data_IF_827957509776
#
_entry.id   IF_827957509776
#
_cell.length_a   1.000
_cell.length_b   1.000
_cell.length_c   1.000
_cell.angle_alpha   90.00
_cell.angle_beta   90.00
_cell.angle_gamma   90.00
#
_symmetry.space_group_name_H-M   'P 1'
#
loop_
_entity.id
_entity.type
_entity.pdbx_description
1 polymer ?
#
# COMPACT_ATOMS: atom_id res chain seq x y z
N UNK A 1 3.99 -8.84 18.68
CA UNK A 1 3.71 -7.90 18.15
C UNK A 1 3.00 -7.28 16.39
N UNK A 2 1.96 -7.32 16.16
CA UNK A 2 1.20 -7.05 14.81
C UNK A 2 2.78 -5.90 14.65
N UNK A 3 3.56 -6.16 13.52
CA UNK A 3 4.52 -5.19 13.41
C UNK A 3 3.80 -3.77 12.61
N UNK A 4 4.28 -2.82 12.39
CA UNK A 4 3.69 -2.01 11.44
C UNK A 4 3.93 -2.26 10.07
N UNK A 5 3.00 -2.65 9.21
CA UNK A 5 3.69 -3.01 8.14
C UNK A 5 4.27 -1.12 7.23
N UNK A 6 5.48 -2.01 7.05
CA UNK A 6 6.07 -0.50 6.01
C UNK A 6 5.59 -0.78 4.13
N UNK A 7 4.27 -0.22 4.50
CA UNK A 7 3.56 -0.15 2.71
C UNK A 7 4.63 0.71 1.73
N UNK A 8 5.25 1.40 2.18
CA UNK A 8 6.36 1.85 1.24
C UNK A 8 7.21 0.63 0.91
N UNK A 9 8.08 -0.19 1.67
CA UNK A 9 9.07 -1.29 0.83
C UNK A 9 7.88 -1.76 0.47
N UNK A 10 6.70 -2.64 1.00
CA UNK A 10 5.94 -3.53 0.43
C UNK A 10 5.65 -2.94 -1.22
N UNK A 11 5.12 -1.93 -1.48
CA UNK A 11 4.48 -1.63 -2.76
C UNK A 11 5.85 -1.56 -3.65
N UNK A 12 7.54 -0.99 -3.12
CA UNK A 12 8.47 -1.13 -3.85
C UNK A 12 9.08 -2.27 -4.31
N UNK A 13 8.73 -3.50 -3.38
CA UNK A 13 9.21 -4.33 -3.78
C UNK A 13 8.38 -5.45 -4.59
N UNK A 14 7.51 -5.14 -4.13
CA UNK A 14 5.84 -6.07 -5.60
C UNK A 14 6.45 -4.90 -6.84
N UNK A 15 6.28 -3.84 -6.97
CA UNK A 15 6.26 -3.15 -8.08
C UNK A 15 7.91 -3.93 -8.97
N UNK A 16 8.96 -4.06 -8.16
CA UNK A 16 10.45 -4.60 -8.81
C UNK A 16 9.94 -5.96 -9.34
N UNK A 17 9.52 -6.90 -8.69
CA UNK A 17 8.96 -8.18 -9.02
C UNK A 17 8.11 -8.27 -10.62
N UNK A 18 7.18 -7.32 -10.20
CA UNK A 18 6.78 -7.22 -11.98
C UNK A 18 7.13 -6.27 -12.62
N UNK A 19 8.12 -5.86 -12.59
CA UNK A 19 8.96 -5.14 -13.34
C UNK A 19 8.61 -3.44 -14.59
N UNK A 20 7.73 -3.02 -13.30
CA UNK A 20 6.86 -2.28 -14.02
C UNK A 20 7.74 -0.54 -13.15
N UNK A 21 7.84 0.01 -13.96
CA UNK A 21 8.50 1.31 -13.39
C UNK A 21 7.61 2.45 -12.48
N UNK A 22 7.99 2.87 -11.59
CA UNK A 22 7.32 4.07 -10.61
C UNK A 22 6.19 4.73 -11.67
N UNK A 23 6.97 5.42 -12.99
CA UNK A 23 5.97 6.32 -13.47
C UNK A 23 4.72 5.38 -14.21
N UNK A 24 5.00 4.47 -14.07
CA UNK A 24 3.52 3.38 -15.10
C UNK A 24 2.86 2.73 -14.18
N UNK A 25 3.38 2.34 -12.21
CA UNK A 25 2.73 2.28 -11.45
C UNK A 25 1.57 3.33 -10.56
N UNK A 26 2.30 4.89 -10.75
CA UNK A 26 1.37 5.92 -10.50
C UNK A 26 0.76 6.26 -11.34
N UNK A 27 0.62 6.16 -12.86
CA UNK A 27 -0.11 6.15 -14.03
C UNK A 27 -1.39 5.24 -14.09
N UNK A 28 -0.99 4.13 -13.46
CA UNK A 28 -2.30 3.47 -13.60
C UNK A 28 -3.06 3.47 -12.61
N UNK A 29 -2.06 3.68 -11.21
CA UNK A 29 -2.65 3.82 -10.09
C UNK A 29 -3.43 5.55 -10.05
N UNK A 30 -3.37 5.87 -11.09
CA UNK A 30 -4.21 7.70 -11.08
C UNK A 30 -3.61 8.52 -9.65
N UNK A 31 -2.60 8.38 -9.79
CA UNK A 31 -1.56 9.21 -8.46
C UNK A 31 -0.66 10.04 -8.98
N UNK A 32 -0.42 11.40 -8.74
CA UNK A 32 0.83 12.07 -8.59
C UNK A 32 1.85 11.63 -8.24
N UNK A 33 3.41 11.14 -8.60
CA UNK A 33 4.18 11.02 -8.99
C UNK A 33 4.73 11.71 -7.59
N UNK A 34 4.80 12.62 -7.22
CA UNK A 34 5.40 13.67 -6.34
C UNK A 34 4.83 13.13 -5.23
N UNK A 35 3.29 12.33 -5.12
CA UNK A 35 2.62 12.07 -3.62
C UNK A 35 3.53 10.65 -3.58
N UNK A 36 3.60 9.70 -4.53
CA UNK A 36 4.17 8.64 -4.17
C UNK A 36 5.87 9.28 -3.75
N UNK A 37 6.44 10.07 -4.49
CA UNK A 37 7.79 9.72 -4.01
C UNK A 37 7.86 10.58 -2.65
N UNK A 38 7.16 11.50 -2.16
CA UNK A 38 6.43 12.01 -0.71
C UNK A 38 6.59 10.75 0.67
N UNK A 39 5.43 9.72 -0.24
CA UNK A 39 4.81 8.79 0.92
C UNK A 39 6.58 7.48 0.91
N UNK A 40 7.48 7.44 -0.31
CA UNK A 40 8.55 6.40 -0.04
C UNK A 40 9.12 7.21 0.64
N UNK A 41 9.32 8.64 1.20
CA UNK A 41 10.44 9.26 1.86
C UNK A 41 10.09 9.35 3.60
N UNK A 42 8.66 8.64 3.71
CA UNK A 42 7.81 9.09 4.66
C UNK A 42 7.15 10.49 5.31
N UNK A 43 7.62 11.40 4.06
CA UNK A 43 7.18 12.65 4.53
C UNK A 43 5.67 13.44 3.90
N UNK A 44 5.22 11.82 3.50
CA UNK A 44 3.66 11.70 3.40
C UNK A 44 2.81 10.42 3.17
N UNK A 45 1.59 10.40 3.76
CA UNK A 45 0.62 9.20 3.93
C UNK A 45 -0.21 8.90 2.88
N UNK A 46 -0.29 8.01 2.46
CA UNK A 46 -1.37 7.19 1.72
C UNK A 46 -2.60 7.40 2.21
N UNK A 47 -3.82 7.80 1.63
CA UNK A 47 -5.22 7.15 1.90
C UNK A 47 -5.53 5.50 1.96
N UNK A 48 -6.10 4.66 2.21
CA UNK A 48 -6.52 3.29 2.19
C UNK A 48 -7.10 2.91 0.55
N UNK A 49 -7.80 3.99 0.05
CA UNK A 49 -8.00 4.20 -1.72
C UNK A 49 -7.08 4.46 -2.79
N UNK A 50 -5.87 5.03 -2.11
CA UNK A 50 -4.74 5.39 -2.70
C UNK A 50 -3.12 3.92 -2.64
N UNK A 51 -3.42 3.22 -1.49
CA UNK A 51 -3.02 2.14 -1.88
C UNK A 51 -3.67 0.80 -2.28
N UNK A 52 -5.16 0.90 -2.04
CA UNK A 52 -6.08 -0.42 -2.90
C UNK A 52 -5.29 -0.29 -4.33
N UNK A 53 -5.19 1.56 -5.00
CA UNK A 53 -5.19 1.35 -6.47
C UNK A 53 -3.88 1.32 -6.94
N UNK A 54 -2.95 1.56 -5.96
CA UNK A 54 -1.24 1.43 -6.16
C UNK A 54 -1.39 -0.57 -6.35
N UNK A 55 -1.91 -1.40 -5.08
CA UNK A 55 -2.14 -2.72 -5.40
C UNK A 55 -2.98 -3.31 -6.31
N UNK A 56 -4.11 -2.44 -6.99
CA UNK A 56 -4.82 -2.82 -7.90
C UNK A 56 -4.00 -3.11 -9.15
N UNK A 57 -2.96 -2.09 -9.51
CA UNK A 57 -1.95 -2.19 -10.90
C UNK A 57 -1.60 -3.50 -10.54
N UNK A 58 -0.83 -3.85 -9.72
CA UNK A 58 0.37 -4.88 -9.27
C UNK A 58 -0.55 -5.91 -9.46
N UNK A 59 -2.13 -6.44 -9.13
CA UNK A 59 -2.50 -7.17 -9.56
C UNK A 59 -3.08 -7.75 -7.54
N UNK A 60 -3.16 -6.83 -6.80
CA UNK A 60 -3.57 -7.53 -5.56
C UNK A 60 -4.61 -6.39 -4.97
N UNK A 61 -5.21 -7.46 -3.84
CA UNK A 61 -6.43 -6.72 -3.40
C UNK A 61 -5.79 -6.20 -2.08
N UNK A 62 -6.86 -5.50 -1.60
CA UNK A 62 -6.34 -4.82 0.26
C UNK A 62 -7.83 -4.73 0.71
N UNK A 63 -7.39 -6.54 2.02
CA UNK A 63 -8.72 -6.54 2.40
C UNK A 63 -8.83 -6.45 4.19
N UNK A 64 -9.88 -6.33 4.55
CA UNK A 64 -9.81 -5.63 6.42
C UNK A 64 -10.42 -7.05 7.00
N UNK A 65 -9.60 -7.73 7.65
CA UNK A 65 -10.19 -8.73 8.47
C UNK A 65 -10.72 -8.45 10.30
N UNK A 66 -11.62 -7.80 10.01
CA UNK A 66 -12.60 -7.82 11.96
C UNK A 66 -11.67 -9.04 12.84
N UNK A 67 -11.02 -8.58 13.56
CA UNK A 67 -10.46 -9.83 14.87
C UNK A 67 -11.22 -9.14 16.11
N UNK A 68 -12.51 -10.24 16.15
CA UNK A 68 -13.17 -10.19 17.44
C UNK A 68 -12.52 -10.47 18.32
N UNK A 69 -12.61 -9.54 19.21
CA UNK A 69 -11.42 -9.07 20.39
C UNK A 69 -12.48 -10.99 21.23
N UNK A 70 -11.12 -11.58 21.80
CA UNK A 70 -11.90 -12.82 22.64
C UNK A 70 -12.16 -12.50 23.53
N UNK A 71 -13.96 -13.26 24.07
CA UNK A 71 -14.37 -12.72 25.19
C UNK A 71 -14.01 -12.89 26.63
N UNK A 72 -13.80 -11.61 26.71
CA UNK A 72 -13.90 -11.23 28.39
C UNK A 72 -14.52 -11.94 28.88
N UNK A 73 -14.88 -12.90 29.37
CA UNK A 73 -15.66 -14.02 29.94
C UNK A 73 -16.06 -13.13 31.41
N UNK A 74 -17.55 -13.06 31.74
CA UNK A 74 -18.33 -12.67 32.72
C UNK A 74 -17.65 -13.12 34.20
#
# INVERSE_FOLDING_TARGET
>A
MAGSTDWAKLLEDLRQEHGISQRALCEGANIWRGTYRRFRRGSARLTIAQLERLLGVLGYELDAMMIVGRDKGA
#
